data_IF_083075436490
#
_entry.id   IF_083075436490
#
_cell.length_a   1.000
_cell.length_b   1.000
_cell.length_c   1.000
_cell.angle_alpha   90.00
_cell.angle_beta   90.00
_cell.angle_gamma   90.00
#
_symmetry.space_group_name_H-M   'P 1'
#
loop_
_entity.id
_entity.type
_entity.pdbx_description
1 polymer ?
#
# COMPACT_ATOMS: atom_id res chain seq x y z
N UNK A 1 14.51 -20.66 -0.03
CA UNK A 1 13.44 -21.27 -0.63
C UNK A 1 13.72 -20.58 -2.06
N UNK A 2 14.14 -21.20 -2.65
CA UNK A 2 14.65 -20.72 -4.11
C UNK A 2 13.29 -21.57 -5.43
N UNK A 3 11.98 -20.74 -5.03
CA UNK A 3 10.50 -21.27 -6.40
C UNK A 3 10.69 -20.67 -7.10
N UNK A 4 11.49 -19.00 -6.91
CA UNK A 4 11.60 -17.54 -7.69
C UNK A 4 12.08 -17.71 -9.19
N UNK A 5 12.76 -18.75 -9.78
CA UNK A 5 13.37 -19.06 -10.82
C UNK A 5 13.20 -20.00 -12.20
N UNK A 6 12.27 -20.36 -11.85
CA UNK A 6 11.46 -21.69 -12.50
C UNK A 6 10.45 -21.14 -13.83
N UNK A 7 9.92 -20.27 -13.35
CA UNK A 7 8.82 -19.37 -13.87
C UNK A 7 9.26 -18.15 -14.75
N UNK A 8 10.11 -17.74 -15.40
CA UNK A 8 10.52 -16.94 -16.15
C UNK A 8 11.53 -17.63 -17.32
N UNK A 9 10.68 -18.25 -18.44
CA UNK A 9 11.32 -18.67 -19.73
C UNK A 9 10.38 -18.80 -20.60
N UNK A 10 9.15 -17.93 -20.93
CA UNK A 10 8.40 -17.40 -21.79
C UNK A 10 7.70 -15.85 -21.61
N UNK A 11 7.50 -15.09 -22.39
CA UNK A 11 6.73 -13.60 -22.37
C UNK A 11 5.67 -13.65 -22.13
N UNK A 12 4.93 -14.38 -22.31
CA UNK A 12 3.06 -14.87 -22.23
C UNK A 12 2.92 -14.63 -20.05
N UNK A 13 4.10 -15.78 -19.70
CA UNK A 13 3.89 -16.35 -18.12
C UNK A 13 4.35 -14.72 -17.08
N UNK A 14 5.51 -14.12 -17.73
CA UNK A 14 5.74 -12.85 -17.18
C UNK A 14 4.73 -11.64 -17.64
N UNK A 15 4.00 -11.58 -18.56
CA UNK A 15 2.35 -10.96 -18.54
C UNK A 15 1.89 -11.20 -18.04
N UNK A 16 1.23 -12.28 -17.84
CA UNK A 16 0.32 -13.16 -16.84
C UNK A 16 0.19 -12.31 -15.77
N UNK A 17 1.69 -12.62 -15.21
CA UNK A 17 2.05 -12.37 -13.67
C UNK A 17 2.18 -11.12 -13.17
N UNK A 18 2.22 -10.29 -14.20
CA UNK A 18 2.41 -8.47 -14.10
C UNK A 18 1.08 -8.26 -14.13
N UNK A 19 -0.27 -9.11 -14.61
CA UNK A 19 -1.71 -8.38 -14.98
C UNK A 19 -1.96 -9.48 -13.85
N UNK A 20 -1.69 -10.53 -13.15
CA UNK A 20 -2.34 -10.93 -11.62
C UNK A 20 -1.77 -9.86 -10.38
N UNK A 21 -0.82 -9.61 -10.51
CA UNK A 21 0.14 -7.77 -9.73
C UNK A 21 -0.74 -6.60 -9.80
N UNK A 22 -1.04 -6.72 -11.27
CA UNK A 22 -1.83 -5.21 -11.38
C UNK A 22 -3.26 -5.40 -11.29
N UNK A 23 -3.79 -6.30 -11.07
CA UNK A 23 -5.29 -6.49 -10.94
C UNK A 23 -5.26 -6.42 -9.22
N UNK A 24 -4.49 -7.45 -8.35
CA UNK A 24 -4.25 -7.76 -7.14
C UNK A 24 -3.92 -6.29 -6.19
N UNK A 25 -3.04 -5.45 -6.69
CA UNK A 25 -2.83 -4.32 -6.23
C UNK A 25 -3.71 -3.10 -6.74
N UNK A 26 -3.99 -2.96 -7.63
CA UNK A 26 -5.41 -2.23 -8.69
C UNK A 26 -6.64 -2.24 -7.66
N UNK A 27 -7.03 -3.70 -7.13
CA UNK A 27 -8.37 -3.57 -6.53
C UNK A 27 -7.86 -3.36 -5.17
N UNK A 28 -6.78 -3.36 -4.59
CA UNK A 28 -6.65 -3.24 -3.05
C UNK A 28 -6.51 -1.71 -3.13
N UNK A 29 -5.76 -1.18 -4.13
CA UNK A 29 -5.80 0.53 -4.44
C UNK A 29 -6.97 1.27 -4.36
N UNK A 30 -7.84 0.83 -5.17
CA UNK A 30 -9.06 1.19 -5.67
C UNK A 30 -9.96 1.21 -4.20
N UNK A 31 -9.99 0.21 -3.32
CA UNK A 31 -10.55 -0.24 -2.08
C UNK A 31 -10.38 1.03 -0.81
N UNK A 32 -8.65 1.06 -1.20
CA UNK A 32 -7.97 1.64 -0.07
C UNK A 32 -8.69 3.71 -0.43
N UNK A 33 -8.77 3.75 -1.64
CA UNK A 33 -9.44 5.00 -2.44
C UNK A 33 -10.65 5.30 -1.53
N UNK A 34 -12.05 4.16 -1.88
CA UNK A 34 -13.08 4.07 -1.42
C UNK A 34 -13.03 4.49 0.22
N UNK A 35 -12.35 4.02 0.67
CA UNK A 35 -12.34 3.50 2.17
C UNK A 35 -11.43 4.83 2.20
N UNK A 36 -11.31 5.98 1.86
CA UNK A 36 -10.94 7.44 1.95
C UNK A 36 -12.46 8.38 2.21
N UNK A 37 -13.12 7.58 2.04
CA UNK A 37 -14.40 8.67 1.88
C UNK A 37 -15.17 8.68 3.52
N UNK A 38 -14.58 7.39 4.06
CA UNK A 38 -15.64 6.36 5.17
C UNK A 38 -14.25 7.28 6.07
N UNK A 39 -14.83 7.56 7.55
CA UNK A 39 -13.92 7.57 8.49
C UNK A 39 -12.77 6.04 8.73
N UNK A 40 -11.86 5.94 8.31
CA UNK A 40 -10.98 4.90 8.24
C UNK A 40 -9.54 5.34 7.76
N UNK A 41 -9.01 4.03 8.03
CA UNK A 41 -7.31 4.40 7.92
C UNK A 41 -7.09 4.08 6.09
N UNK A 42 -7.82 4.84 5.13
CA UNK A 42 -8.05 4.39 3.76
C UNK A 42 -6.69 5.19 2.86
N UNK A 43 -5.95 5.70 3.87
CA UNK A 43 -4.75 5.91 3.00
C UNK A 43 -3.42 5.35 3.27
N UNK A 44 -3.36 4.48 4.63
CA UNK A 44 -2.72 3.28 4.55
C UNK A 44 -2.79 1.96 3.43
N UNK A 45 -4.13 1.58 3.22
CA UNK A 45 -4.64 0.86 2.01
C UNK A 45 -4.25 1.59 0.94
N UNK A 46 -4.28 2.51 0.74
CA UNK A 46 -3.96 2.91 -0.69
C UNK A 46 -2.57 2.66 -0.64
N UNK A 47 -1.59 2.77 0.07
CA UNK A 47 -0.30 2.57 -0.18
C UNK A 47 0.12 0.83 0.17
N UNK A 48 -0.56 0.54 0.84
CA UNK A 48 -0.27 -0.91 0.77
C UNK A 48 -1.04 -1.47 -0.38
N UNK A 49 -2.16 -0.79 -1.79
CA UNK A 49 -1.76 -1.06 -2.61
C UNK A 49 -0.63 -0.98 -3.90
N UNK A 50 -0.87 0.49 -3.52
CA UNK A 50 0.36 0.89 -4.10
C UNK A 50 1.77 0.36 -3.80
N UNK A 51 2.23 -0.21 -2.88
CA UNK A 51 3.10 -1.12 -2.50
C UNK A 51 2.93 -2.54 -3.50
N UNK A 52 1.85 -3.14 -3.07
CA UNK A 52 1.83 -4.43 -4.19
C UNK A 52 2.31 -4.02 -5.85
N UNK A 53 1.84 -3.18 -6.26
CA UNK A 53 2.22 -2.63 -7.67
C UNK A 53 3.42 -2.25 -7.64
N UNK A 54 4.53 -1.78 -7.02
CA UNK A 54 5.89 -1.25 -7.08
C UNK A 54 6.72 -2.49 -7.37
N UNK A 55 6.40 -3.72 -6.75
CA UNK A 55 7.05 -4.55 -7.38
C UNK A 55 6.80 -5.05 -8.81
N UNK A 56 6.35 -4.81 -9.72
CA UNK A 56 6.43 -5.13 -11.15
C UNK A 56 5.93 -3.58 -11.78
N UNK A 57 6.08 -3.01 -11.27
CA UNK A 57 5.37 -1.42 -12.30
C UNK A 57 6.14 -0.42 -11.05
N UNK A 58 6.86 -0.02 -12.00
CA UNK A 58 8.00 1.07 -11.57
C UNK A 58 7.49 2.66 -11.24
N UNK A 59 6.46 2.87 -12.25
CA UNK A 59 5.68 3.97 -11.88
C UNK A 59 5.25 3.92 -10.47
N UNK A 60 4.88 2.76 -10.16
CA UNK A 60 4.05 3.07 -8.46
C UNK A 60 5.13 3.33 -7.36
N UNK A 61 6.29 2.79 -7.90
CA UNK A 61 7.59 2.72 -6.79
C UNK A 61 7.88 4.31 -6.65
N UNK A 62 7.98 5.20 -7.88
CA UNK A 62 7.79 6.62 -8.28
C UNK A 62 7.13 7.21 -7.61
N UNK A 63 5.80 7.16 -7.54
CA UNK A 63 4.71 7.69 -7.12
C UNK A 63 4.76 7.57 -5.60
N UNK A 64 4.96 6.37 -4.76
CA UNK A 64 5.62 6.13 -3.52
C UNK A 64 6.85 7.20 -3.12
N UNK A 65 7.85 6.70 -4.09
CA UNK A 65 8.83 8.43 -3.42
C UNK A 65 8.64 9.45 -3.33
N UNK A 66 7.60 9.90 -4.59
CA UNK A 66 7.03 11.52 -4.54
C UNK A 66 6.47 11.46 -3.25
N UNK A 67 5.25 10.67 -2.78
CA UNK A 67 4.72 11.06 -1.28
C UNK A 67 5.78 11.28 0.09
N UNK A 68 6.85 10.34 -0.38
CA UNK A 68 7.73 10.25 0.53
C UNK A 68 8.24 11.74 0.74
N UNK A 69 8.53 12.08 -0.34
CA UNK A 69 9.74 13.47 -0.52
C UNK A 69 8.33 14.61 0.31
N UNK A 70 6.78 14.61 -0.07
CA UNK A 70 5.97 15.54 0.52
C UNK A 70 5.74 15.42 1.47
N UNK A 71 5.81 14.27 2.42
CA UNK A 71 5.62 13.80 3.81
C UNK A 71 7.18 13.96 4.50
N UNK A 72 8.05 13.86 4.17
CA UNK A 72 9.40 14.39 4.56
C UNK A 72 9.47 16.17 4.67
N UNK A 73 9.15 16.71 3.80
CA UNK A 73 9.35 18.00 3.77
C UNK A 73 8.30 18.39 4.54
N UNK A 74 6.99 18.20 4.92
CA UNK A 74 5.78 18.59 5.79
C UNK A 74 6.50 17.78 7.34
N UNK A 75 7.06 17.14 7.30
CA UNK A 75 7.99 16.60 8.99
C UNK A 75 8.83 17.33 9.24
N UNK A 76 9.60 17.96 8.75
CA UNK A 76 10.66 19.00 9.03
C UNK A 76 10.40 20.32 9.02
N UNK A 77 8.99 20.55 8.66
CA UNK A 77 8.27 22.04 9.10
C UNK A 77 7.75 22.06 10.10
N UNK A 78 7.15 20.71 10.36
CA UNK A 78 6.14 20.51 11.95
C UNK A 78 7.08 19.67 12.78
N UNK A 79 8.51 19.61 13.27
CA UNK A 79 9.40 19.36 14.23
C UNK A 79 8.45 18.77 15.31
N UNK A 80 7.93 17.91 15.03
CA UNK A 80 7.21 16.67 15.86
C UNK A 80 7.89 15.61 16.19
N UNK A 81 7.77 15.42 17.70
CA UNK A 81 8.39 14.36 18.40
C UNK A 81 8.11 13.01 17.77
N UNK A 82 9.16 12.09 17.12
CA UNK A 82 9.13 10.99 16.44
C UNK A 82 8.57 9.92 17.30
N UNK A 83 7.84 10.11 18.25
CA UNK A 83 7.28 8.95 19.43
C UNK A 83 6.25 9.34 19.18
N UNK A 84 5.34 10.48 18.89
CA UNK A 84 3.84 10.74 18.66
C UNK A 84 3.37 10.05 17.37
N UNK A 85 4.49 10.10 16.18
CA UNK A 85 4.15 9.47 14.78
C UNK A 85 4.05 8.00 15.01
N UNK A 86 4.74 7.02 16.30
CA UNK A 86 4.60 5.86 16.14
C UNK A 86 3.46 5.46 17.16
N UNK A 87 3.17 6.29 17.83
CA UNK A 87 1.69 6.36 18.29
C UNK A 87 0.61 6.06 17.56
N UNK A 88 0.32 6.84 16.50
CA UNK A 88 -0.38 7.05 15.73
C UNK A 88 0.04 6.48 14.46
N UNK A 89 0.74 5.98 14.29
CA UNK A 89 0.50 4.94 13.18
C UNK A 89 0.41 3.63 13.98
N UNK A 90 0.46 3.39 15.23
CA UNK A 90 -0.07 1.92 15.92
C UNK A 90 -1.39 2.35 16.20
N UNK A 91 -1.83 2.82 16.43
CA UNK A 91 -3.70 3.34 16.67
C UNK A 91 -4.02 2.96 15.38
N UNK A 92 -4.19 3.80 14.15
CA UNK A 92 -4.38 3.83 12.91
C UNK A 92 -4.24 1.93 12.54
N UNK A 93 -2.63 1.58 12.81
CA UNK A 93 -2.94 -0.06 12.28
C UNK A 93 -4.18 -0.91 13.06
N UNK A 94 -4.44 -0.59 14.33
CA UNK A 94 -5.04 -1.57 15.65
C UNK A 94 -6.88 -1.13 15.05
N UNK A 95 -6.99 0.03 14.91
CA UNK A 95 -8.37 0.49 14.12
C UNK A 95 -8.46 -0.10 12.77
N UNK A 96 -7.06 -0.23 11.69
CA UNK A 96 -7.56 -1.31 10.34
C UNK A 96 -7.56 -2.55 10.49
N UNK A 97 -7.20 -3.00 10.94
CA UNK A 97 -7.27 -4.44 12.09
C UNK A 97 -9.30 -4.77 12.47
N UNK A 98 -9.32 -3.86 13.25
CA UNK A 98 -10.90 -3.69 14.30
C UNK A 98 -11.68 -3.52 12.98
N UNK A 99 -11.61 -2.39 12.07
CA UNK A 99 -12.79 -2.33 10.61
C UNK A 99 -12.35 -3.27 9.78
N UNK A 100 -11.82 -4.54 9.44
CA UNK A 100 -11.53 -5.42 8.58
C UNK A 100 -11.99 -6.41 9.38
N UNK A 101 -12.25 -6.91 10.61
CA UNK A 101 -12.77 -7.89 11.58
C UNK A 101 -14.50 -7.80 10.97
N UNK A 102 -14.56 -5.99 11.32
CA UNK A 102 -16.16 -6.15 11.69
C UNK A 102 -17.00 -5.83 9.97
N UNK A 103 -15.90 -5.37 9.16
CA UNK A 103 -16.53 -5.63 7.40
C UNK A 103 -16.70 -7.43 7.35
N UNK A 104 -15.56 -8.10 7.64
CA UNK A 104 -16.25 -9.30 7.41
C UNK A 104 -16.92 -10.41 8.65
N UNK A 105 -16.94 -10.01 9.18
CA UNK A 105 -18.31 -10.05 10.29
C UNK A 105 -19.63 -9.88 9.98
N UNK A 106 -19.89 -9.29 8.90
CA UNK A 106 -20.84 -9.21 8.48
C UNK A 106 -21.55 -9.51 7.71
#
# INVERSE_FOLDING_TARGET
>A
MKFRTWMKKTRAGQLVWRLFIGILGGGVTVLGAIALVGPGPGVLVVLAGLGILATEFAWAGEAMMHTKRIANKAAERTGLPKWANYFLVSAAAVLSIVGLLIYYSR
#
